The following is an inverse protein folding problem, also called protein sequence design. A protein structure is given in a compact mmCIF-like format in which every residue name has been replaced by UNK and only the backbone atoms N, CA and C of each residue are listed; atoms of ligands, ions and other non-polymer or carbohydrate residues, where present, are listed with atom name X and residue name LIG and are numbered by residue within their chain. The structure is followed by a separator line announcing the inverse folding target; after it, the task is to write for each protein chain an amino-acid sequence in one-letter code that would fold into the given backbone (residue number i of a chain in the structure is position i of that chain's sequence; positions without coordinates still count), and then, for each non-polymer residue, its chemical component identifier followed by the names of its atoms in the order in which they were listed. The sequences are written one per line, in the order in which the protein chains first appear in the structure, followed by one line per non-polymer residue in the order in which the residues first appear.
data_IF_743006886791
#
_entry.id   IF_743006886791
#
_cell.length_a   1.000
_cell.length_b   1.000
_cell.length_c   1.000
_cell.angle_alpha   90.00
_cell.angle_beta   90.00
_cell.angle_gamma   90.00
#
_symmetry.space_group_name_H-M   'P 1'
#
loop_
_entity.id
_entity.type
_entity.pdbx_description
1 polymer ?
#
# COMPACT_ATOMS: atom_id res chain seq x y z
N UNK A 1 17.10 -30.73 28.49
CA UNK A 1 15.85 -29.91 28.44
C UNK A 1 15.79 -29.34 27.22
N UNK A 2 15.33 -29.89 26.05
CA UNK A 2 15.35 -29.48 24.87
C UNK A 2 13.45 -28.91 24.83
N UNK A 3 13.39 -27.66 24.81
CA UNK A 3 12.07 -26.94 24.40
C UNK A 3 11.53 -27.27 23.06
N UNK A 4 10.09 -27.88 23.40
CA UNK A 4 9.68 -28.13 22.01
C UNK A 4 9.22 -27.31 21.88
N UNK A 5 8.69 -26.07 20.60
CA UNK A 5 8.08 -25.24 19.94
C UNK A 5 7.18 -26.42 18.94
N UNK A 6 5.77 -26.11 19.73
CA UNK A 6 4.57 -26.54 19.59
C UNK A 6 3.98 -25.55 18.00
N UNK A 7 4.52 -26.08 16.86
CA UNK A 7 3.77 -25.44 15.60
C UNK A 7 3.47 -26.52 15.20
N UNK A 8 1.92 -25.98 15.20
CA UNK A 8 0.73 -27.54 14.27
C UNK A 8 1.33 -27.52 13.05
N UNK A 9 1.27 -29.14 12.62
CA UNK A 9 1.79 -29.89 11.49
C UNK A 9 0.79 -29.16 10.76
N UNK A 10 0.77 -27.95 10.20
CA UNK A 10 -0.36 -28.82 8.77
C UNK A 10 -0.27 -29.76 7.95
N UNK A 11 -1.41 -30.55 7.74
CA UNK A 11 -1.35 -31.81 7.19
C UNK A 11 -1.28 -31.57 5.17
N UNK A 12 -0.64 -30.13 4.75
CA UNK A 12 -0.58 -30.15 3.32
C UNK A 12 0.67 -30.42 2.75
N UNK A 13 1.36 -31.30 3.36
CA UNK A 13 2.42 -32.36 2.95
C UNK A 13 2.50 -33.62 3.20
N UNK A 14 1.69 -33.83 2.39
CA UNK A 14 1.83 -35.61 1.73
C UNK A 14 2.14 -35.73 0.54
N UNK A 15 2.34 -35.08 -0.13
CA UNK A 15 3.73 -35.17 -1.56
C UNK A 15 4.23 -33.87 -1.62
N UNK A 16 5.48 -33.91 -1.34
CA UNK A 16 6.27 -33.20 -2.27
C UNK A 16 7.66 -33.57 -1.47
N UNK A 17 8.47 -34.14 -1.99
CA UNK A 17 9.94 -34.73 -2.41
C UNK A 17 10.22 -34.13 -3.38
N UNK A 18 10.75 -32.33 -2.97
CA UNK A 18 11.77 -31.69 -3.87
C UNK A 18 12.40 -30.90 -3.13
N UNK A 19 13.91 -30.56 -3.40
CA UNK A 19 15.21 -30.07 -3.25
C UNK A 19 14.28 -28.65 -3.02
N UNK A 20 15.57 -27.82 -2.80
CA UNK A 20 15.14 -26.24 -2.15
C UNK A 20 15.26 -25.33 -3.16
N UNK A 21 14.53 -25.34 -3.98
CA UNK A 21 13.97 -24.44 -5.22
C UNK A 21 13.08 -23.35 -5.32
N UNK A 22 13.49 -21.91 -6.29
CA UNK A 22 12.50 -20.77 -5.65
C UNK A 22 11.34 -21.65 -5.53
N UNK A 23 10.64 -22.97 -7.15
CA UNK A 23 9.31 -23.34 -7.56
C UNK A 23 8.63 -23.53 -5.80
N UNK A 24 9.04 -24.28 -4.83
CA UNK A 24 8.54 -24.31 -3.34
C UNK A 24 8.11 -23.61 -2.58
N UNK A 25 9.59 -22.64 -2.60
CA UNK A 25 9.60 -21.23 -1.80
C UNK A 25 7.98 -20.75 -1.96
N UNK A 26 7.99 -20.41 -3.90
CA UNK A 26 6.87 -19.84 -4.04
C UNK A 26 5.21 -20.70 -3.99
N UNK A 27 5.19 -21.63 -3.91
CA UNK A 27 4.08 -22.51 -3.29
C UNK A 27 3.64 -22.05 -1.76
N UNK A 28 5.00 -22.03 -1.42
CA UNK A 28 4.59 -22.04 0.42
C UNK A 28 4.48 -20.71 0.71
N UNK A 29 4.88 -19.07 0.06
CA UNK A 29 4.47 -18.03 0.30
C UNK A 29 3.09 -17.77 0.05
N UNK A 30 2.68 -18.61 -1.24
CA UNK A 30 1.57 -18.21 -2.40
C UNK A 30 -0.03 -18.71 -1.16
N UNK A 31 0.62 -20.28 -1.06
CA UNK A 31 -0.66 -20.87 -0.50
C UNK A 31 -0.67 -21.22 0.91
N UNK A 32 0.31 -20.70 1.53
CA UNK A 32 0.59 -20.83 3.24
C UNK A 32 0.30 -19.38 3.62
N UNK A 33 1.27 -18.72 3.32
CA UNK A 33 1.91 -17.27 4.27
C UNK A 33 1.26 -16.39 3.74
N UNK A 34 1.00 -16.31 2.31
CA UNK A 34 0.39 -14.87 2.20
C UNK A 34 -1.60 -14.92 2.18
N UNK A 35 -2.08 -16.18 2.18
CA UNK A 35 -3.52 -16.24 2.72
C UNK A 35 -3.55 -16.44 4.35
N UNK A 36 -2.83 -16.72 5.29
CA UNK A 36 -2.80 -16.58 6.89
C UNK A 36 -2.51 -15.44 7.00
N UNK A 37 -1.55 -14.50 6.46
CA UNK A 37 -1.31 -12.58 6.75
C UNK A 37 -2.74 -12.09 6.08
N UNK A 38 -3.36 -12.11 4.82
CA UNK A 38 -4.43 -12.30 4.78
C UNK A 38 -5.59 -11.83 5.21
N UNK A 39 -5.94 -13.29 5.89
CA UNK A 39 -6.69 -13.88 6.17
C UNK A 39 -6.96 -12.57 8.43
N UNK A 40 -5.58 -12.70 8.83
CA UNK A 40 -5.21 -12.16 9.81
C UNK A 40 -5.29 -10.55 9.88
N UNK A 41 -4.96 -9.85 8.85
CA UNK A 41 -5.07 -8.38 8.42
C UNK A 41 -6.98 -8.33 8.15
N UNK A 42 -7.78 -8.81 7.21
CA UNK A 42 -9.19 -8.97 7.10
C UNK A 42 -9.70 -8.70 8.90
N UNK A 43 -9.19 -9.62 9.55
CA UNK A 43 -9.98 -9.49 10.66
C UNK A 43 -9.47 -8.47 11.40
N UNK A 44 -8.71 -8.31 11.71
CA UNK A 44 -8.29 -7.26 11.86
C UNK A 44 -9.02 -5.51 11.46
N UNK A 45 -9.04 -5.52 10.32
CA UNK A 45 -10.17 -4.66 9.44
C UNK A 45 -11.45 -4.59 9.98
N UNK A 46 -11.72 -5.69 10.48
CA UNK A 46 -13.59 -5.87 10.90
C UNK A 46 -13.74 -5.95 12.18
N UNK A 47 -12.60 -6.08 13.03
CA UNK A 47 -13.20 -6.09 14.29
C UNK A 47 -12.56 -4.57 14.86
N UNK A 48 -11.67 -3.86 14.48
CA UNK A 48 -11.18 -2.52 14.96
C UNK A 48 -10.91 -1.31 13.76
N UNK A 49 -11.16 0.06 14.01
CA UNK A 49 -10.83 1.21 13.72
C UNK A 49 -9.01 0.75 12.46
N UNK A 50 -8.95 1.12 11.46
CA UNK A 50 -8.08 0.78 10.59
C UNK A 50 -7.85 1.97 9.73
N UNK A 51 -6.69 2.47 9.32
CA UNK A 51 -6.38 3.83 8.46
C UNK A 51 -5.58 2.82 7.18
N UNK A 52 -6.06 3.36 5.84
CA UNK A 52 -5.36 2.63 5.17
C UNK A 52 -4.53 3.42 4.05
N UNK A 53 -3.59 3.51 3.07
CA UNK A 53 -3.25 4.63 1.77
C UNK A 53 -2.86 3.04 0.54
N UNK A 54 -2.89 4.30 -0.59
CA UNK A 54 -3.04 3.44 -1.68
C UNK A 54 -1.95 4.48 -2.47
N UNK A 55 -0.90 3.94 -3.11
CA UNK A 55 -0.29 4.56 -4.20
C UNK A 55 -0.31 3.54 -5.36
N UNK A 56 0.22 4.40 -6.40
CA UNK A 56 0.28 4.00 -8.26
C UNK A 56 1.38 3.79 -8.15
N UNK A 57 1.97 2.65 -8.85
CA UNK A 57 2.84 2.05 -9.34
C UNK A 57 2.74 1.82 -10.84
N UNK A 58 3.73 2.28 -11.48
CA UNK A 58 4.02 1.37 -13.46
C UNK A 58 4.96 0.68 -13.29
N UNK A 59 4.44 -0.47 -13.78
CA UNK A 59 5.35 -1.30 -14.36
C UNK A 59 6.22 -1.49 -15.48
N UNK A 60 7.06 -1.70 -15.80
CA UNK A 60 7.93 -1.92 -16.85
C UNK A 60 7.25 -2.08 -18.24
N UNK A 61 5.57 -3.20 -17.98
CA UNK A 61 5.32 -3.42 -19.32
C UNK A 61 3.95 -1.69 -19.43
N UNK A 62 3.96 -0.80 -19.07
CA UNK A 62 3.04 0.27 -19.22
C UNK A 62 1.50 -0.40 -18.07
N UNK A 63 1.41 -1.31 -17.03
CA UNK A 63 0.54 -1.89 -16.17
C UNK A 63 0.26 -0.49 -14.94
N UNK A 64 -0.26 -0.17 -14.86
CA UNK A 64 -0.42 0.56 -13.64
C UNK A 64 -1.51 0.48 -12.74
N UNK A 65 -0.76 -0.06 -11.11
CA UNK A 65 -1.05 -0.99 -10.84
C UNK A 65 -1.51 -0.10 -9.23
N UNK A 66 -2.02 -0.49 -8.35
CA UNK A 66 -3.28 0.93 -7.14
C UNK A 66 -2.44 -0.21 -5.98
N UNK A 67 -1.47 -0.32 -5.13
CA UNK A 67 -0.78 -0.85 -3.86
C UNK A 67 -1.65 -0.18 -2.66
N UNK A 68 -2.21 -1.17 -2.27
CA UNK A 68 -3.23 -0.84 -1.04
C UNK A 68 -2.37 -1.52 -0.11
N UNK A 69 -1.92 -0.65 1.15
CA UNK A 69 -1.75 -1.09 2.33
C UNK A 69 -2.69 -0.59 3.58
N UNK A 70 -3.15 -1.00 4.79
CA UNK A 70 -3.39 -1.13 5.76
C UNK A 70 -2.87 -0.96 7.01
N UNK A 71 -2.91 0.44 7.62
CA UNK A 71 -2.69 0.21 8.89
C UNK A 71 -3.35 0.17 10.32
N UNK A 72 -3.43 -1.21 11.50
CA UNK A 72 -4.00 -1.04 11.92
C UNK A 72 -3.21 -1.26 13.39
N UNK A 73 -3.92 -1.14 14.74
CA UNK A 73 -3.01 -1.17 15.54
C UNK A 73 -3.57 -2.36 16.71
N UNK A 74 -2.82 -3.69 16.62
CA UNK A 74 -2.31 -5.08 16.76
C UNK A 74 -2.60 -5.04 18.25
N UNK A 75 -3.39 -5.49 19.25
CA UNK A 75 -4.08 -5.38 20.50
C UNK A 75 -2.96 -6.30 21.09
N UNK A 76 -2.64 -7.93 20.86
CA UNK A 76 -2.26 -8.80 21.14
C UNK A 76 -0.90 -8.33 21.28
N UNK A 77 -0.06 -7.70 20.18
CA UNK A 77 1.11 -7.35 20.47
C UNK A 77 1.29 -5.71 20.79
N UNK A 78 0.35 -5.08 21.07
CA UNK A 78 0.32 -3.31 21.62
C UNK A 78 1.60 -2.40 21.01
N UNK A 79 0.95 -2.95 19.34
CA UNK A 79 1.98 -1.80 18.84
C UNK A 79 0.91 -1.74 17.43
N UNK A 80 1.46 -0.56 16.66
CA UNK A 80 0.58 -0.24 14.75
C UNK A 80 1.42 -1.35 14.60
N UNK A 81 1.22 -1.72 13.30
CA UNK A 81 1.58 -2.55 12.50
C UNK A 81 0.78 -2.31 11.09
N UNK A 82 1.48 -2.75 10.32
CA UNK A 82 1.11 -2.15 8.69
C UNK A 82 1.17 -3.45 8.15
N UNK A 83 0.40 -3.53 7.31
CA UNK A 83 0.34 -4.68 6.35
C UNK A 83 -0.54 -4.38 4.99
N UNK A 84 0.23 -5.41 3.83
CA UNK A 84 -0.07 -5.26 2.56
C UNK A 84 -1.64 -5.94 2.35
N UNK A 85 -2.55 -5.31 1.55
CA UNK A 85 -4.03 -6.05 1.74
C UNK A 85 -4.27 -6.38 0.11
N UNK A 86 -4.00 -5.58 -0.80
CA UNK A 86 -4.01 -5.82 -1.89
C UNK A 86 -3.16 -4.88 -2.78
N UNK A 87 -3.24 -5.54 -4.34
CA UNK A 87 -2.82 -4.62 -5.52
C UNK A 87 -3.57 -5.03 -6.79
N UNK A 88 -4.25 -3.97 -6.74
CA UNK A 88 -5.10 -4.31 -8.29
C UNK A 88 -4.39 -3.27 -9.57
N UNK A 89 -4.82 -4.11 -10.57
CA UNK A 89 -4.56 -3.36 -11.86
C UNK A 89 -5.72 -2.12 -12.22
N UNK A 90 -5.23 -0.89 -12.20
CA UNK A 90 -5.90 0.27 -12.59
C UNK A 90 -5.30 0.75 -13.21
N UNK A 91 -5.33 0.53 -14.84
CA UNK A 91 -4.91 1.21 -15.53
C UNK A 91 -5.66 2.81 -16.41
N UNK A 92 -6.64 3.05 -15.55
CA UNK A 92 -7.33 4.17 -15.63
C UNK A 92 -7.29 5.10 -14.17
N UNK A 93 -6.51 6.11 -14.32
CA UNK A 93 -5.77 7.01 -12.98
C UNK A 93 -7.40 7.75 -13.15
N UNK A 94 -8.39 7.53 -12.91
CA UNK A 94 -9.52 8.36 -12.74
C UNK A 94 -10.20 8.13 -11.39
N UNK A 95 -10.64 9.13 -10.57
CA UNK A 95 -10.85 8.95 -9.27
C UNK A 95 -11.83 7.95 -9.40
N UNK A 96 -12.77 8.23 -9.88
CA UNK A 96 -13.90 7.01 -9.68
C UNK A 96 -13.46 5.71 -10.70
N UNK A 97 -12.38 5.61 -11.28
CA UNK A 97 -12.03 4.13 -11.49
C UNK A 97 -11.23 3.69 -9.69
N UNK A 98 -10.25 4.56 -9.76
CA UNK A 98 -9.66 4.05 -8.61
C UNK A 98 -10.23 3.94 -7.26
N UNK A 99 -11.44 4.61 -7.14
CA UNK A 99 -12.32 3.93 -6.31
C UNK A 99 -13.39 2.86 -6.32
N UNK A 100 -13.84 2.49 -7.73
CA UNK A 100 -14.30 1.47 -8.25
C UNK A 100 -13.12 0.03 -7.91
N UNK A 101 -12.31 0.04 -7.63
CA UNK A 101 -11.20 -0.74 -7.43
C UNK A 101 -10.86 -0.76 -5.80
N UNK A 102 -10.68 0.21 -5.18
CA UNK A 102 -11.06 -0.11 -3.72
C UNK A 102 -12.33 -0.26 -3.10
N UNK A 103 -13.37 -0.22 -3.91
CA UNK A 103 -14.71 -0.40 -3.25
C UNK A 103 -14.90 -2.30 -3.07
N UNK A 104 -14.57 -2.35 -4.58
CA UNK A 104 -14.14 -3.90 -5.38
C UNK A 104 -13.65 -4.62 -4.28
N UNK A 105 -12.56 -4.31 -3.99
CA UNK A 105 -11.36 -4.51 -3.11
C UNK A 105 -11.90 -5.11 -1.82
N UNK A 106 -12.46 -3.86 -1.36
CA UNK A 106 -12.73 -4.11 0.10
C UNK A 106 -14.10 -5.15 0.63
N UNK A 107 -15.79 -5.52 -0.54
CA UNK A 107 -16.38 -5.91 -0.76
C UNK A 107 -16.47 -7.52 -1.03
N UNK A 108 -14.98 -7.78 -2.05
CA UNK A 108 -14.38 -9.17 -1.62
C UNK A 108 -13.39 -9.44 -1.14
N UNK A 109 -13.11 -8.84 0.06
CA UNK A 109 -12.48 -9.55 1.51
C UNK A 109 -13.81 -8.96 2.63
N UNK A 110 -14.57 -8.46 2.31
CA UNK A 110 -15.72 -8.30 3.26
C UNK A 110 -15.35 -7.06 4.32
N UNK A 111 -14.67 -6.07 3.82
CA UNK A 111 -13.91 -4.87 4.78
C UNK A 111 -15.13 -3.64 4.96
N UNK A 112 -15.39 -3.34 5.96
CA UNK A 112 -16.61 -2.44 6.57
C UNK A 112 -15.99 -1.23 6.12
N UNK A 113 -16.45 -0.06 5.34
CA UNK A 113 -16.10 1.05 5.24
C UNK A 113 -15.98 2.16 6.91
N UNK A 114 -17.04 1.27 7.80
CA UNK A 114 -17.09 2.28 8.61
C UNK A 114 -16.03 2.36 9.38
N UNK A 115 -15.18 1.32 9.45
CA UNK A 115 -13.94 0.70 10.17
C UNK A 115 -12.48 1.90 9.50
N UNK A 116 -13.28 2.36 8.37
CA UNK A 116 -12.07 3.60 8.13
C UNK A 116 -12.25 4.80 8.97
N UNK A 117 -10.99 4.63 9.53
CA UNK A 117 -10.66 6.43 10.03
C UNK A 117 -9.99 7.70 9.28
N UNK A 118 -8.52 6.95 8.40
CA UNK A 118 -8.04 7.68 7.79
C UNK A 118 -7.76 7.04 6.06
N UNK A 119 -7.62 8.06 5.58
CA UNK A 119 -7.19 7.51 4.21
C UNK A 119 -5.92 8.23 3.71
N UNK A 120 -4.97 7.96 3.48
CA UNK A 120 -3.48 8.46 3.37
C UNK A 120 -3.40 8.24 1.30
N UNK A 121 -3.30 9.36 0.81
CA UNK A 121 -2.89 9.26 -0.58
C UNK A 121 -1.67 10.14 -1.19
N UNK A 122 -1.16 10.21 -2.95
CA UNK A 122 -0.39 11.61 -2.84
C UNK A 122 -1.58 12.65 -2.73
N UNK A 123 -0.74 13.65 -2.98
CA UNK A 123 -1.37 15.27 -3.31
C UNK A 123 -2.14 15.29 -4.58
N UNK A 124 -2.40 14.56 -5.29
CA UNK A 124 -2.90 15.33 -6.87
C UNK A 124 -4.33 14.99 -6.90
N UNK A 125 -5.13 16.34 -7.46
CA UNK A 125 -6.36 16.46 -7.83
C UNK A 125 -7.03 15.34 -7.94
N UNK A 126 -6.39 14.45 -8.65
CA UNK A 126 -7.61 13.00 -8.72
C UNK A 126 -7.65 12.69 -7.02
N UNK A 127 -6.72 12.64 -6.21
CA UNK A 127 -6.93 11.77 -4.88
C UNK A 127 -7.46 12.62 -4.03
N UNK A 128 -6.69 13.34 -3.81
CA UNK A 128 -7.19 14.74 -2.72
C UNK A 128 -8.00 16.55 -2.92
N UNK A 129 -8.54 16.00 -4.53
CA UNK A 129 -9.45 17.20 -5.08
C UNK A 129 -10.39 17.27 -4.27
N UNK A 130 -10.93 18.74 -4.18
CA UNK A 130 -11.94 19.02 -4.04
C UNK A 130 -13.52 18.58 -4.35
N UNK A 131 -13.30 18.55 -5.66
CA UNK A 131 -14.62 17.99 -6.60
C UNK A 131 -13.78 16.95 -7.64
N UNK A 132 -14.65 15.53 -7.31
CA UNK A 132 -14.81 14.48 -8.28
C UNK A 132 -13.35 13.60 -8.12
N UNK A 133 -12.74 13.84 -6.92
CA UNK A 133 -11.37 13.37 -5.91
C UNK A 133 -12.04 11.74 -5.14
N UNK A 134 -10.76 11.20 -5.04
CA UNK A 134 -11.09 9.47 -4.63
C UNK A 134 -11.93 9.98 -3.14
N UNK A 135 -10.63 10.76 -1.81
CA UNK A 135 -11.52 11.44 -1.09
C UNK A 135 -12.72 11.99 -0.93
N UNK A 136 -13.47 12.46 -1.94
CA UNK A 136 -14.71 12.84 -2.09
C UNK A 136 -15.55 11.08 -2.24
N UNK A 137 -15.12 10.87 -2.88
CA UNK A 137 -15.72 9.40 -2.83
C UNK A 137 -15.88 8.24 -1.61
N UNK A 138 -14.97 8.36 -0.84
CA UNK A 138 -14.89 7.62 0.26
C UNK A 138 -15.28 8.27 1.47
N UNK A 139 -15.75 9.78 1.06
CA UNK A 139 -16.30 10.96 1.73
C UNK A 139 -17.98 10.09 1.88
N UNK A 140 -18.34 9.71 0.48
CA UNK A 140 -19.83 9.50 0.32
C UNK A 140 -20.11 8.18 0.76
N UNK A 141 -18.96 7.28 1.29
CA UNK A 141 -19.21 5.83 2.19
C UNK A 141 -19.33 6.10 3.19
N UNK A 142 -18.16 6.75 3.88
CA UNK A 142 -18.00 6.97 5.37
C UNK A 142 -17.23 8.68 5.22
N UNK A 143 -18.31 9.68 6.01
CA UNK A 143 -18.20 10.50 5.96
C UNK A 143 -17.35 11.13 7.48
N UNK A 144 -16.45 10.26 7.96
CA UNK A 144 -15.90 10.54 9.28
C UNK A 144 -14.71 10.33 8.80
N UNK A 145 -13.83 10.11 7.79
CA UNK A 145 -12.62 9.46 7.65
C UNK A 145 -12.16 10.72 7.02
N UNK A 146 -10.76 10.68 7.92
CA UNK A 146 -9.82 11.62 7.61
C UNK A 146 -8.97 11.57 6.34
N UNK A 147 -8.79 12.54 5.36
CA UNK A 147 -7.58 12.67 4.36
C UNK A 147 -6.67 13.36 5.11
N UNK A 148 -5.18 12.05 4.80
CA UNK A 148 -3.76 12.52 4.73
C UNK A 148 -3.01 12.71 3.94
N UNK A 149 -2.37 13.69 3.42
CA UNK A 149 -1.35 13.67 2.23
C UNK A 149 -0.15 12.67 2.62
N UNK A 150 -0.02 12.73 1.31
CA UNK A 150 1.24 12.20 1.68
C UNK A 150 2.41 13.13 2.03
N UNK A 151 3.37 12.30 3.13
CA UNK A 151 4.55 13.06 4.22
C UNK A 151 5.29 13.38 3.17
N UNK A 152 5.72 12.04 1.97
CA UNK A 152 7.51 12.59 1.25
C UNK A 152 6.46 13.48 0.09
N UNK A 153 5.65 13.48 -0.31
CA UNK A 153 5.13 14.27 -1.46
C UNK A 153 5.36 15.78 -0.61
N UNK A 154 4.57 16.02 0.37
CA UNK A 154 5.00 17.11 1.29
C UNK A 154 6.57 17.49 1.23
N UNK A 155 6.97 16.76 1.97
CA UNK A 155 8.32 16.70 1.86
C UNK A 155 9.42 17.45 0.72
N UNK A 156 8.99 16.86 -0.02
CA UNK A 156 9.39 17.00 -1.87
C UNK A 156 9.07 17.98 -2.19
N UNK A 157 7.87 18.50 -2.29
CA UNK A 157 7.30 20.46 -1.99
C UNK A 157 8.13 21.33 -1.28
N UNK A 158 8.18 20.74 -0.21
CA UNK A 158 9.43 21.65 0.72
C UNK A 158 10.57 21.87 -0.08
N UNK A 159 10.97 20.58 -0.25
CA UNK A 159 12.62 21.12 -0.75
C UNK A 159 12.66 21.73 -2.15
N UNK A 160 11.89 21.51 -3.09
CA UNK A 160 11.85 21.84 -4.42
C UNK A 160 11.49 23.55 -4.33
N UNK A 161 10.57 24.03 -3.32
CA UNK A 161 10.56 24.89 -3.05
C UNK A 161 11.59 25.73 -2.26
N UNK A 162 12.54 25.60 -1.33
CA UNK A 162 13.61 25.95 -0.51
C UNK A 162 14.69 25.85 -1.67
N UNK A 163 14.83 25.03 -2.75
CA UNK A 163 15.91 25.14 -3.61
C UNK A 163 15.78 25.91 -4.65
N UNK A 164 14.42 26.32 -5.04
CA UNK A 164 13.79 27.43 -5.89
C UNK A 164 14.02 29.28 -5.32
N UNK A 165 14.04 29.02 -3.88
CA UNK A 165 14.34 30.57 -3.19
C UNK A 165 15.68 30.64 -3.11
N UNK A 166 16.73 29.89 -3.11
CA UNK A 166 18.36 30.15 -3.44
C UNK A 166 18.73 30.93 -4.05
N UNK A 167 19.50 31.71 -3.83
CA UNK A 167 20.34 32.60 -4.92
C UNK A 167 21.38 32.14 -6.25
N UNK A 168 21.06 30.37 -6.06
CA UNK A 168 22.42 29.84 -6.74
C UNK A 168 21.00 28.69 -7.59
N UNK A 169 21.91 28.33 -8.54
CA UNK A 169 21.65 27.48 -9.56
C UNK A 169 21.47 26.25 -9.43
N UNK A 170 21.40 25.37 -8.21
CA UNK A 170 21.73 24.02 -7.47
C UNK A 170 21.10 23.16 -8.53
N UNK A 171 19.93 23.17 -8.89
CA UNK A 171 19.58 22.51 -10.07
C UNK A 171 20.79 22.46 -11.39
N UNK A 172 20.84 23.25 -11.67
CA UNK A 172 21.57 23.48 -13.24
C UNK A 172 23.23 22.21 -12.95
N UNK A 173 23.82 22.97 -11.49
CA UNK A 173 25.16 22.48 -10.95
C UNK A 173 24.98 21.10 -11.13
N UNK A 174 23.48 20.26 -10.50
CA UNK A 174 23.32 18.61 -10.47
C UNK A 174 22.72 18.07 -11.85
N UNK A 175 22.12 18.76 -12.61
CA UNK A 175 22.79 18.44 -14.19
C UNK A 175 23.46 18.25 -14.62
N UNK A 176 24.54 19.51 -14.74
CA UNK A 176 25.62 19.29 -15.27
C UNK A 176 26.77 18.27 -14.51
N UNK A 177 26.62 17.89 -13.21
CA UNK A 177 27.08 16.49 -12.74
C UNK A 177 26.67 15.26 -13.31
N UNK A 178 25.29 15.30 -12.85
CA UNK A 178 24.90 13.94 -13.49
C UNK A 178 24.94 13.69 -15.13
N UNK A 179 25.53 14.89 -16.47
CA UNK A 179 25.87 14.51 -17.50
C UNK A 179 27.59 14.25 -17.81
N UNK A 180 27.86 15.03 -16.43
CA UNK A 180 29.59 14.52 -16.53
C UNK A 180 29.55 13.10 -16.33
N UNK A 181 28.98 12.62 -15.36
CA UNK A 181 29.28 11.18 -15.22
C UNK A 181 28.28 10.20 -15.88
N UNK A 182 27.24 10.98 -16.79
CA UNK A 182 26.45 9.57 -17.51
C UNK A 182 27.10 9.26 -18.79
N UNK A 183 28.49 10.14 -18.98
CA UNK A 183 29.50 10.15 -20.34
C UNK A 183 30.74 9.68 -20.48
N UNK A 184 30.84 9.04 -18.84
CA UNK A 184 31.92 8.47 -18.74
C UNK A 184 31.49 6.80 -18.82
#
# INVERSE_FOLDING_TARGET
MQLQANVPRFEYTKKSSCSRTKTTMSMIVKNAIAPALEEELVKQCNTGPFSFGCDESNDTNQQKTLAIVVKYFDEVRERANTGFLDMSICNIGTAQSIFDHLDATFEAKGIPWKNVVAFISDNCNTMVGKRNSVVTKIKERNSAVFDIGCVCHLANLCTVAGVKALPVPVEDLLVDVFYHLQHR
#
